data_IF_535515811322
#
_entry.id   IF_535515811322
#
_cell.length_a   1.000
_cell.length_b   1.000
_cell.length_c   1.000
_cell.angle_alpha   90.00
_cell.angle_beta   90.00
_cell.angle_gamma   90.00
#
_symmetry.space_group_name_H-M   'P 1'
#
loop_
_entity.id
_entity.type
_entity.pdbx_description
1 polymer ?
#
# COMPACT_ATOMS: atom_id res chain seq x y z
N UNK A 1 0.46 13.21 12.05
CA UNK A 1 0.70 14.72 11.86
C UNK A 1 1.51 13.69 10.40
N UNK A 2 2.88 13.63 10.59
CA UNK A 2 3.66 13.26 9.36
C UNK A 2 2.95 12.29 8.16
N UNK A 3 2.52 11.03 8.44
CA UNK A 3 2.02 10.34 7.66
C UNK A 3 0.81 10.60 6.92
N UNK A 4 0.23 11.98 7.25
CA UNK A 4 -1.36 12.31 7.09
C UNK A 4 -0.61 13.29 5.02
N UNK A 5 0.47 13.66 5.22
CA UNK A 5 1.32 14.26 4.56
C UNK A 5 1.14 13.87 2.99
N UNK A 6 0.86 12.55 2.85
CA UNK A 6 1.57 11.50 2.42
C UNK A 6 0.37 11.47 1.51
N UNK A 7 -0.94 11.71 2.12
CA UNK A 7 -2.29 11.77 1.58
C UNK A 7 -2.92 12.53 0.96
N UNK A 8 -2.89 13.67 1.90
CA UNK A 8 -2.77 15.62 1.43
C UNK A 8 -1.68 15.81 0.27
N UNK A 9 -0.58 15.35 -0.11
CA UNK A 9 0.21 15.51 -1.10
C UNK A 9 -0.31 14.68 -2.10
N UNK A 10 -0.76 13.58 -2.17
CA UNK A 10 -1.14 13.11 -3.62
C UNK A 10 -1.98 13.69 -3.80
N UNK A 11 -3.33 14.05 -2.99
CA UNK A 11 -4.59 14.38 -3.38
C UNK A 11 -4.47 15.85 -4.40
N UNK A 12 -3.31 16.62 -3.61
CA UNK A 12 -3.40 18.42 -4.13
C UNK A 12 -2.51 17.81 -5.50
N UNK A 13 -1.60 16.81 -5.04
CA UNK A 13 -0.52 17.24 -6.55
C UNK A 13 -1.82 16.33 -7.77
N UNK A 14 -2.40 15.36 -7.25
CA UNK A 14 -3.35 15.06 -8.66
C UNK A 14 -4.64 15.51 -9.08
N UNK A 15 -5.10 16.45 -8.41
CA UNK A 15 -6.03 17.15 -8.73
C UNK A 15 -5.47 18.95 -9.31
N UNK A 16 -4.14 19.32 -8.52
CA UNK A 16 -3.87 20.43 -9.48
C UNK A 16 -3.52 19.69 -10.41
N UNK A 17 -2.47 18.67 -10.42
CA UNK A 17 -1.40 18.33 -11.59
C UNK A 17 -2.29 18.23 -12.98
N UNK A 18 -3.72 17.58 -12.86
CA UNK A 18 -4.95 17.10 -13.93
C UNK A 18 -5.42 19.11 -14.27
N UNK A 19 -5.71 19.73 -13.30
CA UNK A 19 -5.80 20.95 -13.50
C UNK A 19 -4.69 21.95 -14.55
N UNK A 20 -3.33 22.10 -13.95
CA UNK A 20 -2.25 22.51 -14.52
C UNK A 20 -1.91 21.89 -16.14
N UNK A 21 -2.01 20.98 -16.22
CA UNK A 21 -1.56 20.19 -17.27
C UNK A 21 -2.86 20.46 -18.50
N UNK A 22 -3.99 19.94 -17.80
CA UNK A 22 -4.94 20.76 -18.73
C UNK A 22 -4.98 22.14 -19.61
N UNK A 23 -4.69 23.01 -18.85
CA UNK A 23 -4.52 24.47 -18.88
C UNK A 23 -4.12 25.01 -19.91
N UNK A 24 -2.65 24.28 -18.94
CA UNK A 24 -0.93 24.90 -18.92
C UNK A 24 -0.31 24.14 -19.60
N UNK A 25 -0.72 22.62 -19.90
CA UNK A 25 0.80 21.40 -20.36
C UNK A 25 1.21 21.17 -19.25
N UNK A 26 1.92 20.27 -19.45
CA UNK A 26 2.64 18.92 -18.26
C UNK A 26 3.62 19.31 -17.85
N UNK A 27 4.62 20.58 -19.16
CA UNK A 27 5.33 21.20 -18.45
C UNK A 27 5.13 22.53 -17.21
N UNK A 28 4.56 22.96 -17.23
CA UNK A 28 3.52 23.60 -16.25
C UNK A 28 3.90 23.68 -15.17
N UNK A 29 3.17 21.83 -15.12
CA UNK A 29 2.91 21.41 -13.72
C UNK A 29 3.91 20.55 -13.19
N UNK A 30 5.15 20.55 -13.52
CA UNK A 30 6.07 20.06 -13.15
C UNK A 30 6.98 21.21 -12.31
N UNK A 31 6.85 22.38 -13.11
CA UNK A 31 7.53 23.68 -12.76
C UNK A 31 6.67 24.16 -11.02
N UNK A 32 5.27 23.61 -11.16
CA UNK A 32 4.82 24.28 -9.99
C UNK A 32 4.52 23.39 -8.98
N UNK A 33 4.61 21.98 -9.25
CA UNK A 33 5.14 21.13 -7.80
C UNK A 33 6.23 21.48 -7.87
N UNK A 34 7.59 21.47 -8.55
CA UNK A 34 8.65 21.44 -7.64
C UNK A 34 9.14 22.75 -6.89
N UNK A 35 8.16 24.24 -7.38
CA UNK A 35 9.60 25.55 -7.06
C UNK A 35 9.05 25.22 -5.80
N UNK A 36 7.65 24.91 -4.93
CA UNK A 36 7.15 25.45 -3.47
C UNK A 36 8.16 24.48 -2.65
N UNK A 37 8.72 23.35 -3.27
CA UNK A 37 9.62 22.62 -2.74
C UNK A 37 10.85 22.57 -2.45
N UNK A 38 11.61 23.58 -3.66
CA UNK A 38 12.61 24.80 -3.51
C UNK A 38 12.42 25.43 -2.64
N UNK A 39 11.32 26.26 -2.13
CA UNK A 39 11.55 27.40 -1.63
C UNK A 39 11.30 26.86 0.03
N UNK A 40 10.77 25.54 0.33
CA UNK A 40 10.67 24.93 1.79
C UNK A 40 11.92 24.25 2.15
N UNK A 41 12.97 23.89 0.87
CA UNK A 41 14.12 23.20 1.21
C UNK A 41 14.99 24.36 1.99
N UNK A 42 14.98 25.78 1.46
CA UNK A 42 15.36 26.87 1.83
C UNK A 42 15.45 27.13 3.17
N UNK A 43 13.63 27.37 3.32
CA UNK A 43 13.35 27.70 4.49
C UNK A 43 13.88 26.87 5.52
N UNK A 44 13.91 25.49 5.70
CA UNK A 44 14.47 24.21 5.93
C UNK A 44 15.78 24.93 6.58
N UNK A 45 16.36 25.14 5.25
CA UNK A 45 17.80 25.17 5.84
C UNK A 45 18.71 26.72 6.36
N UNK A 46 17.34 27.48 6.45
CA UNK A 46 17.40 28.72 7.63
C UNK A 46 16.62 28.91 8.93
N UNK A 47 16.01 28.30 8.85
CA UNK A 47 14.82 27.70 10.42
C UNK A 47 15.59 26.96 11.08
N UNK A 48 15.66 25.71 10.30
CA UNK A 48 15.45 24.32 11.24
C UNK A 48 17.23 23.72 11.62
N UNK A 49 17.42 24.26 13.00
CA UNK A 49 18.57 24.13 13.79
C UNK A 49 18.61 22.44 13.64
N UNK A 50 19.86 21.55 13.38
CA UNK A 50 19.73 20.28 13.68
C UNK A 50 20.36 19.78 15.60
N UNK A 51 19.26 18.99 15.77
CA UNK A 51 19.23 18.79 16.89
C UNK A 51 20.79 18.07 17.37
N UNK A 52 21.19 18.59 18.43
CA UNK A 52 22.70 17.17 18.58
C UNK A 52 21.91 15.86 18.75
N UNK A 53 22.60 15.45 18.05
CA UNK A 53 22.73 14.16 17.79
C UNK A 53 22.68 12.93 19.62
N UNK A 54 21.50 12.79 20.44
CA UNK A 54 21.89 11.94 21.52
C UNK A 54 22.51 11.12 21.62
N UNK A 55 23.62 10.68 21.72
CA UNK A 55 24.88 9.66 22.11
C UNK A 55 23.68 8.60 22.60
N UNK A 56 23.15 7.86 22.37
CA UNK A 56 22.60 6.03 23.28
C UNK A 56 22.18 6.26 24.41
N UNK A 57 21.08 6.82 24.74
CA UNK A 57 20.21 6.57 25.74
C UNK A 57 19.91 5.30 26.20
N UNK A 58 21.06 4.35 26.48
CA UNK A 58 20.76 3.12 27.04
C UNK A 58 21.00 1.87 26.48
N UNK A 59 22.38 1.92 25.99
CA UNK A 59 23.39 0.88 25.40
C UNK A 59 23.57 -0.12 26.65
N UNK A 60 22.92 -0.83 27.28
CA UNK A 60 23.32 -1.99 28.54
C UNK A 60 23.08 -3.12 27.87
N UNK A 61 22.09 -3.30 26.41
CA UNK A 61 21.90 -5.05 25.98
C UNK A 61 23.17 -4.96 25.27
N UNK A 62 23.78 -5.83 25.54
CA UNK A 62 25.60 -6.00 24.82
C UNK A 62 24.80 -7.81 23.88
N UNK A 63 23.80 -7.49 23.84
CA UNK A 63 23.51 -8.30 22.00
C UNK A 63 23.34 -7.78 21.06
N UNK A 64 24.21 -8.33 20.12
CA UNK A 64 24.67 -7.75 18.55
C UNK A 64 22.77 -7.98 18.06
N UNK A 65 22.34 -6.73 17.38
CA UNK A 65 21.55 -6.75 17.04
C UNK A 65 21.53 -7.58 15.37
N UNK A 66 20.51 -8.49 15.32
CA UNK A 66 20.77 -9.75 14.49
C UNK A 66 20.81 -9.17 12.87
N UNK A 67 21.55 -9.94 12.20
CA UNK A 67 22.19 -9.76 11.13
C UNK A 67 20.65 -9.58 9.87
N UNK A 68 20.79 -8.88 8.52
CA UNK A 68 19.61 -9.50 7.68
C UNK A 68 19.50 -10.68 7.09
N UNK A 69 20.66 -11.72 7.06
CA UNK A 69 20.48 -13.02 6.69
C UNK A 69 19.57 -13.51 8.38
N UNK A 70 19.98 -13.22 9.40
CA UNK A 70 19.73 -14.09 10.54
C UNK A 70 18.08 -14.27 10.47
N UNK A 71 17.36 -12.65 10.44
CA UNK A 71 16.44 -12.22 10.71
C UNK A 71 15.31 -12.63 9.43
N UNK A 72 16.00 -12.84 7.88
CA UNK A 72 15.03 -13.69 6.95
C UNK A 72 14.89 -15.06 7.00
N UNK A 73 16.29 -15.98 7.42
CA UNK A 73 16.10 -17.24 8.24
C UNK A 73 14.92 -17.24 9.16
N UNK A 74 14.73 -16.30 9.99
CA UNK A 74 13.59 -16.76 11.03
C UNK A 74 12.48 -16.45 10.15
N UNK A 75 11.96 -15.25 9.23
CA UNK A 75 11.21 -14.45 8.70
C UNK A 75 10.69 -16.34 7.90
N UNK A 76 11.21 -17.02 7.34
CA UNK A 76 11.55 -18.18 6.61
C UNK A 76 10.91 -19.35 7.42
N UNK A 77 11.47 -19.57 8.18
CA UNK A 77 11.46 -20.76 9.41
C UNK A 77 10.14 -20.31 9.99
N UNK A 78 9.37 -19.36 10.47
CA UNK A 78 8.24 -18.92 10.69
C UNK A 78 7.10 -18.98 9.82
N UNK A 79 6.40 -20.29 9.68
CA UNK A 79 5.31 -20.03 8.35
C UNK A 79 4.22 -18.63 8.47
N UNK A 80 3.40 -18.12 9.64
CA UNK A 80 2.87 -17.25 9.79
C UNK A 80 3.47 -15.77 9.26
N UNK A 81 4.48 -15.69 9.73
CA UNK A 81 5.30 -14.31 9.13
C UNK A 81 5.94 -14.80 7.54
N UNK A 82 6.25 -15.42 7.26
CA UNK A 82 6.68 -16.25 5.60
C UNK A 82 5.24 -15.28 5.14
N UNK A 83 4.11 -16.55 5.07
CA UNK A 83 3.36 -16.03 4.54
C UNK A 83 2.71 -14.48 4.49
N UNK A 84 2.48 -14.18 6.09
CA UNK A 84 2.41 -12.38 5.81
C UNK A 84 3.41 -11.84 5.35
N UNK A 85 4.56 -11.58 5.10
CA UNK A 85 5.40 -11.26 4.41
C UNK A 85 5.69 -11.26 2.58
N UNK A 86 4.81 -12.39 2.36
CA UNK A 86 5.21 -12.84 0.95
C UNK A 86 4.04 -12.15 0.68
N UNK A 87 2.74 -12.21 1.19
CA UNK A 87 1.26 -11.34 0.95
C UNK A 87 1.38 -10.15 0.86
N UNK A 88 1.92 -9.53 1.67
CA UNK A 88 2.55 -8.03 1.35
C UNK A 88 2.89 -7.86 0.53
N UNK A 89 4.16 -8.16 0.32
CA UNK A 89 4.46 -8.06 -1.48
C UNK A 89 3.69 -8.01 -2.15
N UNK A 90 3.01 -9.18 -2.55
CA UNK A 90 2.22 -9.36 -3.55
C UNK A 90 0.88 -8.48 -3.42
N UNK A 91 0.15 -8.28 -2.37
CA UNK A 91 -0.98 -7.12 -2.71
C UNK A 91 0.06 -5.86 -2.75
N UNK A 92 1.47 -5.72 -2.56
CA UNK A 92 1.33 -4.18 -3.46
C UNK A 92 1.69 -3.93 -4.72
N UNK A 93 1.78 -5.05 -5.47
CA UNK A 93 1.57 -5.00 -6.75
C UNK A 93 0.10 -4.31 -7.50
N UNK A 94 -1.09 -4.78 -6.96
CA UNK A 94 -2.45 -4.14 -7.00
C UNK A 94 -2.38 -2.76 -6.49
N UNK A 95 -2.31 -2.72 -4.92
CA UNK A 95 -1.72 -1.22 -4.60
C UNK A 95 -1.27 -0.14 -5.06
N UNK A 96 -0.60 -0.43 -6.14
CA UNK A 96 0.47 0.74 -7.50
C UNK A 96 0.43 0.68 -8.51
N UNK A 97 0.04 -0.49 -8.92
CA UNK A 97 -0.28 -0.87 -10.56
C UNK A 97 -1.73 -0.20 -10.91
N UNK A 98 -2.63 -0.01 -9.76
CA UNK A 98 -4.29 0.09 -9.58
C UNK A 98 -4.10 1.77 -10.19
N UNK A 99 -3.19 2.12 -9.09
CA UNK A 99 -3.58 3.93 -8.83
C UNK A 99 -2.67 4.66 -9.88
N UNK A 100 -1.66 4.05 -10.38
CA UNK A 100 -0.82 4.85 -11.41
C UNK A 100 -1.23 4.48 -12.44
N UNK A 101 -2.47 4.29 -13.07
CA UNK A 101 -2.76 3.53 -14.60
C UNK A 101 -4.16 4.27 -14.06
N UNK A 102 -4.64 4.23 -13.13
CA UNK A 102 -6.29 4.93 -12.83
C UNK A 102 -6.34 6.16 -13.83
N UNK A 103 -5.48 7.32 -13.65
CA UNK A 103 -5.75 8.63 -14.73
C UNK A 103 -6.00 8.34 -15.83
N UNK A 104 -5.08 7.60 -16.59
CA UNK A 104 -4.91 7.35 -18.08
C UNK A 104 -5.71 6.41 -18.11
N UNK A 105 -6.56 5.50 -17.57
CA UNK A 105 -7.22 4.62 -17.71
C UNK A 105 -8.53 5.67 -17.71
N UNK A 106 -9.01 6.68 -17.06
CA UNK A 106 -10.18 7.23 -16.80
C UNK A 106 -10.15 7.70 -18.40
N UNK A 107 -9.37 8.55 -18.28
CA UNK A 107 -9.41 9.55 -19.66
C UNK A 107 -8.94 8.34 -20.75
N UNK A 108 -8.74 7.61 -20.92
CA UNK A 108 -8.35 7.10 -22.32
C UNK A 108 -9.54 6.14 -22.74
N UNK A 109 -10.12 5.44 -21.67
CA UNK A 109 -11.31 4.00 -21.68
C UNK A 109 -13.04 4.55 -21.21
N UNK A 110 -12.91 5.86 -19.94
CA UNK A 110 -13.80 6.13 -20.05
C UNK A 110 -14.38 7.59 -20.00
N UNK A 111 -13.68 8.04 -20.69
CA UNK A 111 -13.91 9.40 -21.37
C UNK A 111 -13.98 10.41 -20.52
N UNK A 112 -13.28 10.84 -19.68
CA UNK A 112 -12.66 11.59 -18.51
C UNK A 112 -12.07 12.88 -18.99
N UNK A 113 -12.68 14.06 -18.97
CA UNK A 113 -11.62 15.03 -19.06
C UNK A 113 -10.47 14.52 -17.96
N UNK A 114 -9.23 15.53 -18.38
CA UNK A 114 -8.44 15.09 -17.86
C UNK A 114 -8.14 15.62 -16.31
N UNK A 115 -8.61 16.67 -15.90
CA UNK A 115 -9.30 17.23 -14.56
C UNK A 115 -10.00 16.70 -13.89
N UNK A 116 -11.29 15.80 -14.46
CA UNK A 116 -12.07 15.02 -13.96
C UNK A 116 -11.25 13.77 -13.48
N UNK A 117 -10.61 13.00 -14.71
CA UNK A 117 -9.71 11.80 -14.33
C UNK A 117 -8.94 12.12 -13.06
N UNK A 118 -7.95 13.72 -12.79
CA UNK A 118 -6.94 13.68 -11.72
C UNK A 118 -8.30 14.24 -10.45
N UNK A 119 -9.21 14.74 -10.33
CA UNK A 119 -9.72 14.61 -9.39
C UNK A 119 -9.98 13.32 -8.57
N UNK A 120 -10.73 12.60 -9.31
CA UNK A 120 -10.87 11.49 -9.18
C UNK A 120 -10.04 9.94 -8.70
N UNK A 121 -8.17 10.39 -9.23
CA UNK A 121 -7.67 9.74 -8.35
C UNK A 121 -7.07 9.99 -7.45
N UNK A 122 -6.51 11.63 -7.38
CA UNK A 122 -6.67 12.49 -6.25
C UNK A 122 -7.61 12.16 -5.02
N UNK A 123 -8.34 12.29 -4.98
CA UNK A 123 -9.35 11.74 -3.73
C UNK A 123 -9.81 10.44 -3.52
N UNK A 124 -9.57 9.34 -4.71
CA UNK A 124 -9.12 7.63 -4.51
C UNK A 124 -8.01 7.85 -3.56
N UNK A 125 -7.25 7.82 -4.10
CA UNK A 125 -5.60 7.86 -3.33
C UNK A 125 -5.59 8.21 -2.31
N UNK A 126 -5.76 10.15 -2.27
CA UNK A 126 -6.00 10.49 -0.92
C UNK A 126 -6.60 10.37 0.09
N UNK A 127 -8.10 10.91 -0.12
CA UNK A 127 -8.96 10.57 0.85
C UNK A 127 -9.14 9.26 0.99
N UNK A 128 -9.51 8.62 0.23
CA UNK A 128 -10.32 7.04 0.24
C UNK A 128 -9.31 6.52 0.89
N UNK A 129 -7.95 6.45 0.42
CA UNK A 129 -7.08 5.59 0.52
C UNK A 129 -6.79 5.82 2.47
N UNK A 130 -6.30 7.25 2.48
CA UNK A 130 -6.23 7.64 3.81
C UNK A 130 -7.38 6.97 5.08
N UNK A 131 -9.05 7.07 4.55
CA UNK A 131 -9.70 6.83 5.32
C UNK A 131 -9.61 5.08 5.10
N UNK A 132 -8.93 4.41 4.43
CA UNK A 132 -8.04 2.78 4.64
C UNK A 132 -7.55 2.56 5.72
N UNK A 133 -6.16 3.71 5.33
CA UNK A 133 -5.74 3.35 6.34
C UNK A 133 -6.25 3.55 7.74
N UNK A 134 -6.56 4.60 7.92
CA UNK A 134 -7.49 5.35 9.46
C UNK A 134 -8.42 3.73 9.99
N UNK A 135 -9.06 3.15 9.20
CA UNK A 135 -10.22 1.92 9.46
C UNK A 135 -9.08 0.66 10.02
N UNK A 136 -8.42 0.76 9.45
CA UNK A 136 -7.26 -0.65 9.16
C UNK A 136 -7.15 -1.59 10.53
N UNK A 137 -6.29 0.01 11.25
CA UNK A 137 -6.08 -1.02 12.82
C UNK A 137 -7.80 -1.32 13.64
N UNK A 138 -8.21 -0.27 13.39
CA UNK A 138 -9.57 -1.06 14.77
C UNK A 138 -9.93 -1.77 13.52
N UNK A 139 -10.26 -2.11 12.47
CA UNK A 139 -10.91 -3.42 12.07
C UNK A 139 -9.85 -4.25 12.06
N UNK A 140 -8.37 -4.68 12.74
CA UNK A 140 -7.49 -5.38 12.88
C UNK A 140 -8.21 -5.73 14.12
N UNK A 141 -7.80 -4.83 14.96
CA UNK A 141 -8.48 -5.09 16.19
C UNK A 141 -9.56 -5.28 16.80
N UNK A 142 -10.68 -5.03 15.95
CA UNK A 142 -12.13 -5.50 16.38
C UNK A 142 -12.04 -6.96 15.97
N UNK A 143 -10.91 -7.87 14.90
CA UNK A 143 -11.08 -9.17 14.50
C UNK A 143 -10.33 -9.65 15.57
N UNK A 144 -9.16 -9.21 16.37
CA UNK A 144 -8.51 -9.94 17.21
C UNK A 144 -9.49 -9.83 18.64
N UNK A 145 -10.02 -8.68 19.19
CA UNK A 145 -10.80 -8.70 20.29
C UNK A 145 -12.15 -9.71 19.92
N UNK A 146 -12.56 -10.27 19.33
CA UNK A 146 -13.37 -10.99 18.55
C UNK A 146 -13.37 -12.72 18.42
N UNK A 147 -12.13 -12.72 17.88
CA UNK A 147 -11.77 -14.25 17.54
C UNK A 147 -10.19 -14.68 18.02
N UNK A 148 -9.65 -13.81 18.26
CA UNK A 148 -8.26 -13.81 19.20
C UNK A 148 -7.06 -13.37 17.86
N UNK A 149 -5.82 -13.36 18.34
CA UNK A 149 -5.04 -12.69 17.86
C UNK A 149 -4.17 -13.83 16.61
N UNK A 150 -4.95 -15.14 16.73
CA UNK A 150 -4.67 -16.02 15.72
C UNK A 150 -5.56 -15.66 14.65
N UNK A 151 -6.38 -14.98 14.73
CA UNK A 151 -7.28 -14.48 13.94
C UNK A 151 -7.17 -12.99 12.86
N UNK A 152 -5.70 -12.33 13.66
CA UNK A 152 -5.17 -11.28 12.73
C UNK A 152 -5.50 -11.51 11.31
N UNK A 153 -4.62 -12.40 10.52
CA UNK A 153 -4.58 -12.49 9.21
C UNK A 153 -5.63 -13.06 8.48
N UNK A 154 -6.76 -13.22 9.19
CA UNK A 154 -8.54 -13.18 8.17
C UNK A 154 -8.62 -11.46 7.93
N UNK A 155 -8.45 -10.92 9.29
CA UNK A 155 -8.74 -9.46 8.46
C UNK A 155 -8.14 -8.34 7.08
N UNK A 156 -6.76 -9.29 6.85
CA UNK A 156 -6.09 -8.89 5.51
C UNK A 156 -6.36 -9.80 4.31
N UNK A 157 -6.74 -11.06 4.32
CA UNK A 157 -7.55 -12.00 3.37
C UNK A 157 -7.99 -11.31 3.20
N UNK A 158 -9.33 -11.17 3.80
CA UNK A 158 -10.63 -10.39 3.58
C UNK A 158 -10.48 -9.20 2.68
N UNK A 159 -10.19 -7.93 3.09
CA UNK A 159 -9.45 -6.72 2.57
C UNK A 159 -8.86 -7.40 1.02
N UNK A 160 -7.97 -8.64 0.86
CA UNK A 160 -7.60 -9.03 -0.53
C UNK A 160 -8.15 -9.06 -1.23
N UNK A 161 -9.40 -10.27 -1.00
CA UNK A 161 -10.48 -10.44 -1.63
C UNK A 161 -11.60 -9.40 -2.28
N UNK A 162 -11.90 -8.38 -1.34
CA UNK A 162 -12.53 -7.05 -1.61
C UNK A 162 -11.87 -6.23 -2.45
N UNK A 163 -10.47 -6.18 -2.74
CA UNK A 163 -10.19 -5.41 -3.48
C UNK A 163 -9.58 -6.19 -4.33
N UNK A 164 -9.85 -7.39 -5.01
CA UNK A 164 -9.81 -7.59 -6.31
C UNK A 164 -11.10 -7.66 -6.81
N UNK A 165 -12.37 -7.73 -5.77
CA UNK A 165 -13.84 -7.82 -6.71
C UNK A 165 -13.86 -5.74 -6.92
N UNK A 166 -13.63 -5.28 -6.16
CA UNK A 166 -13.46 -3.81 -6.36
C UNK A 166 -12.80 -2.92 -7.38
N UNK A 167 -11.29 -3.98 -7.72
CA UNK A 167 -10.40 -3.35 -8.72
C UNK A 167 -11.06 -4.02 -9.99
N UNK A 168 -11.70 -5.36 -10.34
CA UNK A 168 -12.49 -6.00 -11.25
C UNK A 168 -13.40 -4.83 -11.58
N UNK A 169 -14.41 -4.32 -10.36
CA UNK A 169 -15.37 -3.45 -10.70
C UNK A 169 -15.04 -2.52 -11.51
N UNK A 170 -13.97 -1.72 -10.72
CA UNK A 170 -12.80 -0.60 -11.30
C UNK A 170 -12.39 -0.63 -12.81
N UNK A 171 -12.20 -1.94 -13.24
CA UNK A 171 -11.62 -2.33 -14.52
C UNK A 171 -12.64 -2.51 -15.37
N UNK A 172 -13.57 -3.11 -15.53
CA UNK A 172 -14.94 -3.97 -16.17
C UNK A 172 -16.16 -3.15 -15.91
N UNK A 173 -16.41 -2.20 -15.46
CA UNK A 173 -17.47 -1.89 -15.00
C UNK A 173 -17.84 -1.04 -16.42
N UNK A 174 -19.38 -1.18 -16.35
CA UNK A 174 -20.13 -0.55 -17.90
C UNK A 174 -20.51 1.08 -17.54
N UNK A 175 -20.69 1.20 -16.28
CA UNK A 175 -21.11 3.01 -16.54
C UNK A 175 -19.96 3.48 -15.14
N UNK A 176 -20.03 5.05 -15.56
CA UNK A 176 -19.04 6.14 -14.65
C UNK A 176 -19.12 5.63 -13.27
N UNK A 177 -20.25 5.38 -12.55
CA UNK A 177 -20.61 5.34 -11.59
C UNK A 177 -20.42 3.61 -10.51
N UNK A 178 -20.36 2.57 -11.53
CA UNK A 178 -19.69 1.65 -10.95
C UNK A 178 -18.71 2.08 -11.36
N UNK A 179 -17.95 2.23 -11.94
CA UNK A 179 -16.54 2.59 -12.14
C UNK A 179 -15.78 3.24 -11.13
N UNK A 180 -16.72 4.52 -10.56
CA UNK A 180 -16.36 4.96 -9.20
C UNK A 180 -16.12 4.56 -8.52
N UNK A 181 -17.29 3.94 -8.19
CA UNK A 181 -17.94 3.36 -6.72
C UNK A 181 -16.69 1.92 -6.62
N UNK A 182 -16.59 1.48 -7.64
CA UNK A 182 -15.17 -0.07 -7.23
C UNK A 182 -14.26 0.98 -7.41
N UNK A 183 -13.35 1.91 -7.51
CA UNK A 183 -12.27 2.55 -7.45
C UNK A 183 -12.35 3.23 -6.03
N UNK A 184 -13.71 3.73 -5.35
CA UNK A 184 -13.33 4.11 -3.81
C UNK A 184 -13.31 2.96 -3.05
N UNK A 185 -13.83 2.06 -3.34
CA UNK A 185 -14.16 0.82 -2.51
C UNK A 185 -12.74 -0.19 -2.57
N UNK A 186 -11.73 -0.05 -3.70
CA UNK A 186 -10.47 -0.37 -4.22
C UNK A 186 -9.49 0.52 -3.05
N UNK A 187 -9.93 1.64 -3.24
CA UNK A 187 -8.39 2.59 -2.16
C UNK A 187 -9.09 2.60 -0.97
N UNK A 188 -10.12 2.46 0.11
CA UNK A 188 -10.30 2.30 1.06
C UNK A 188 -9.79 0.71 1.59
N UNK A 189 -10.24 -0.46 0.39
CA UNK A 189 -10.20 -1.67 1.50
C UNK A 189 -8.28 -1.64 1.19
N UNK A 190 -8.08 -1.70 -0.16
CA UNK A 190 -6.57 -1.62 -0.37
C UNK A 190 -5.83 -1.11 0.65
N UNK A 191 -5.94 -0.24 1.22
CA UNK A 191 -5.30 0.60 1.96
C UNK A 191 -5.88 -0.01 3.05
N UNK A 192 -7.10 -0.11 3.82
CA UNK A 192 -6.90 -0.61 5.02
C UNK A 192 -6.48 -1.98 5.67
N UNK A 193 -6.04 -2.70 4.49
CA UNK A 193 -5.14 -3.99 5.06
C UNK A 193 -3.64 -3.72 5.47
N UNK A 194 -3.32 -2.99 5.47
CA UNK A 194 -2.03 -2.37 5.54
C UNK A 194 -1.52 -2.48 6.83
N UNK A 195 -1.98 -2.20 7.78
CA UNK A 195 -2.00 -1.67 9.66
C UNK A 195 -2.45 -3.51 10.15
N UNK A 196 -3.44 -4.07 9.75
CA UNK A 196 -3.26 -5.43 10.40
C UNK A 196 -2.22 -6.55 9.77
N UNK A 197 -1.90 -6.43 8.25
CA UNK A 197 -0.79 -7.03 7.59
C UNK A 197 0.82 -6.93 8.44
N UNK A 198 0.85 -5.54 8.47
CA UNK A 198 2.17 -5.12 9.49
C UNK A 198 2.19 -5.43 11.06
N UNK A 199 0.98 -5.59 11.10
CA UNK A 199 0.97 -6.12 12.89
C UNK A 199 0.86 -7.64 12.91
N UNK A 200 0.86 -8.21 11.97
CA UNK A 200 1.60 -9.75 12.03
C UNK A 200 2.76 -9.84 11.83
N UNK A 201 3.39 -9.03 11.42
CA UNK A 201 5.22 -9.17 11.02
C UNK A 201 5.50 -8.91 12.38
N UNK A 202 5.14 -7.61 12.83
CA UNK A 202 5.52 -7.01 14.02
C UNK A 202 5.89 -8.28 15.60
N UNK A 203 4.45 -8.49 15.49
CA UNK A 203 3.96 -9.36 16.44
C UNK A 203 4.40 -11.11 16.92
N UNK A 204 4.49 -11.42 15.14
CA UNK A 204 5.40 -12.85 15.28
C UNK A 204 7.14 -12.78 14.98
N UNK A 205 7.56 -11.73 15.58
CA UNK A 205 9.01 -11.86 15.52
C UNK A 205 9.28 -10.80 16.91
N UNK A 206 10.86 -11.27 17.24
CA UNK A 206 11.02 -10.53 18.78
C UNK A 206 11.74 -8.96 18.37
N UNK A 207 11.36 -8.04 19.58
CA UNK A 207 12.00 -6.66 19.36
C UNK A 207 12.88 -6.15 18.48
N UNK A 208 14.29 -7.13 19.06
CA UNK A 208 15.23 -6.96 18.21
C UNK A 208 15.15 -6.99 16.32
N UNK A 209 14.28 -8.00 16.12
CA UNK A 209 14.47 -7.78 14.99
C UNK A 209 13.06 -7.07 14.23
N UNK A 210 12.17 -6.35 14.59
CA UNK A 210 11.25 -5.22 14.04
C UNK A 210 11.62 -4.70 13.03
N UNK A 211 12.35 -3.85 13.61
CA UNK A 211 13.15 -3.13 12.17
C UNK A 211 13.78 -3.06 11.07
N UNK A 212 14.41 -4.72 11.28
CA UNK A 212 15.01 -5.05 9.76
C UNK A 212 13.64 -5.89 9.48
N UNK A 213 13.19 -6.72 9.73
CA UNK A 213 11.47 -6.75 9.12
C UNK A 213 10.57 -6.41 8.41
N UNK A 214 10.70 -4.56 9.09
CA UNK A 214 9.71 -3.93 8.52
C UNK A 214 10.42 -2.71 7.38
N UNK A 215 12.28 -2.96 7.01
CA UNK A 215 12.86 -2.41 6.66
C UNK A 215 12.57 -3.38 5.39
N UNK A 216 12.52 -4.59 5.25
CA UNK A 216 13.03 -5.71 4.55
C UNK A 216 11.43 -5.67 3.77
N UNK A 217 10.50 -5.68 4.34
CA UNK A 217 9.38 -5.52 3.51
C UNK A 217 8.88 -4.71 3.07
N UNK A 218 9.27 -3.41 3.69
CA UNK A 218 8.84 -2.26 2.98
C UNK A 218 10.01 -1.89 1.84
N UNK A 219 11.10 -2.69 1.73
CA UNK A 219 12.12 -2.74 0.10
C UNK A 219 10.99 -3.38 -0.30
N UNK A 220 10.55 -4.54 -0.04
CA UNK A 220 9.98 -5.66 -0.96
C UNK A 220 8.71 -4.88 -1.86
N UNK A 221 7.54 -3.91 -0.74
CA UNK A 221 6.81 -3.41 -1.12
C UNK A 221 7.11 -2.29 -1.85
N UNK A 222 8.50 -1.63 -2.18
CA UNK A 222 9.09 -0.19 -2.94
C UNK A 222 9.43 -1.10 -4.65
N UNK A 223 10.06 -2.09 -4.33
CA UNK A 223 10.65 -2.79 -5.34
C UNK A 223 9.56 -3.80 -6.34
N UNK A 224 8.98 -4.77 -5.41
CA UNK A 224 8.17 -5.09 -6.50
C UNK A 224 6.82 -4.74 -6.14
N UNK A 225 5.93 -3.92 -5.19
CA UNK A 225 4.99 -3.04 -5.78
C UNK A 225 5.14 -2.40 -6.81
N UNK A 226 5.59 -1.30 -6.45
CA UNK A 226 6.12 -0.14 -7.58
C UNK A 226 6.64 -0.17 -8.58
N UNK A 227 7.62 -1.10 -8.72
CA UNK A 227 8.62 -1.53 -9.71
C UNK A 227 7.35 -2.64 -10.84
N UNK A 228 7.26 -3.71 -9.85
CA UNK A 228 6.53 -4.98 -11.08
C UNK A 228 4.92 -4.50 -11.31
N UNK A 229 4.06 -3.95 -9.97
CA UNK A 229 2.96 -3.76 -10.20
C UNK A 229 2.21 -2.91 -11.67
N UNK A 230 2.99 -1.65 -11.79
CA UNK A 230 2.66 -0.77 -13.15
C UNK A 230 2.96 -1.00 -14.42
N UNK A 231 4.36 -1.92 -13.96
CA UNK A 231 5.09 -2.81 -15.19
C UNK A 231 3.76 -3.93 -15.88
N UNK A 232 3.59 -4.68 -14.94
CA UNK A 232 2.18 -5.62 -15.43
C UNK A 232 1.32 -5.40 -16.30
N UNK A 233 0.68 -3.91 -15.74
CA UNK A 233 -0.55 -3.43 -16.25
C UNK A 233 -0.16 -2.78 -17.37
N UNK A 234 1.00 -1.99 -17.34
CA UNK A 234 1.25 -1.61 -19.18
C UNK A 234 1.34 -2.76 -19.95
N UNK A 235 2.78 -3.63 -19.57
CA UNK A 235 3.38 -4.69 -20.60
C UNK A 235 1.80 -5.92 -21.04
N UNK A 236 0.80 -5.87 -20.25
CA UNK A 236 -0.41 -6.38 -20.29
C UNK A 236 -1.29 -5.61 -21.23
N UNK A 237 -1.47 -4.35 -21.14
CA UNK A 237 -2.20 -3.45 -21.97
C UNK A 237 -1.14 -3.12 -23.16
N UNK A 238 -0.02 -3.39 -23.72
CA UNK A 238 0.57 -2.56 -24.69
C UNK A 238 0.33 -4.00 -25.58
N UNK A 239 0.30 -5.74 -25.00
CA UNK A 239 -0.17 -6.72 -25.84
C UNK A 239 -1.04 -6.99 -26.11
N UNK A 240 -2.39 -6.22 -25.07
CA UNK A 240 -3.86 -6.32 -25.89
C UNK A 240 -3.94 -5.35 -26.97
N UNK A 241 -3.24 -4.67 -26.75
CA UNK A 241 -3.79 -2.96 -27.55
C UNK A 241 -4.75 -2.31 -27.90
N UNK A 242 -5.67 -1.41 -28.19
CA UNK A 242 -6.85 -0.82 -28.24
C UNK A 242 -7.31 -0.32 -27.43
N UNK A 243 -8.70 0.15 -27.43
CA UNK A 243 -9.30 0.86 -26.42
C UNK A 243 -9.88 0.44 -24.53
N UNK A 244 -9.62 -1.02 -24.88
CA UNK A 244 -9.72 -2.19 -23.76
C UNK A 244 -8.73 -2.83 -23.03
N UNK A 245 -7.12 -2.04 -23.85
CA UNK A 245 -6.05 -2.45 -23.20
C UNK A 245 -5.46 -2.20 -22.09
N UNK A 246 -5.86 -0.94 -21.41
CA UNK A 246 -5.83 -0.90 -19.67
C UNK A 246 -6.75 -1.40 -18.85
N UNK A 247 -8.02 -2.06 -19.59
CA UNK A 247 -9.25 -2.57 -18.66
C UNK A 247 -8.40 -4.04 -18.30
N UNK A 248 -8.56 -4.82 -19.52
CA UNK A 248 -7.63 -5.84 -19.23
C UNK A 248 -5.91 -5.81 -18.38
N UNK A 249 -4.93 -4.37 -18.52
CA UNK A 249 -4.35 -4.82 -17.58
C UNK A 249 -4.57 -4.26 -16.01
N UNK A 250 -4.66 -3.60 -15.96
CA UNK A 250 -5.72 -3.73 -14.66
C UNK A 250 -6.56 -4.89 -13.94
N UNK A 251 -7.78 -5.51 -14.87
CA UNK A 251 -7.98 -6.49 -14.25
C UNK A 251 -6.92 -7.92 -14.19
N UNK A 252 -5.77 -7.84 -14.96
CA UNK A 252 -4.32 -8.99 -14.90
C UNK A 252 -3.72 -8.80 -13.67
N UNK A 253 -3.64 -7.61 -13.15
CA UNK A 253 -2.80 -7.43 -12.04
C UNK A 253 -3.87 -7.53 -10.87
N UNK A 254 -5.04 -8.10 -10.86
CA UNK A 254 -6.19 -8.52 -9.54
C UNK A 254 -5.71 -9.77 -9.03
N UNK A 255 -5.07 -10.89 -10.19
CA UNK A 255 -4.37 -12.27 -9.89
C UNK A 255 -4.30 -11.97 -8.75
N UNK A 256 -2.83 -10.80 -8.56
CA UNK A 256 -2.11 -10.85 -7.45
C UNK A 256 -2.50 -10.54 -6.00
N UNK A 257 -3.62 -9.88 -5.93
CA UNK A 257 -4.71 -9.58 -4.84
C UNK A 257 -5.33 -10.95 -4.11
N UNK A 258 -5.47 -11.95 -5.03
CA UNK A 258 -5.85 -12.92 -5.02
C UNK A 258 -4.98 -14.37 -4.01
N UNK A 259 -3.48 -14.03 -4.93
CA UNK A 259 -2.94 -14.92 -4.82
C UNK A 259 -2.13 -13.84 -3.08
N UNK A 260 -2.61 -12.58 -2.60
CA UNK A 260 -2.39 -12.62 -1.24
C UNK A 260 -3.03 -12.82 -0.82
N UNK A 261 -4.16 -12.83 -0.78
CA UNK A 261 -5.68 -13.36 -0.17
C UNK A 261 -5.26 -15.21 0.64
N UNK A 262 -4.67 -15.56 -0.37
CA UNK A 262 -4.54 -17.35 -0.22
C UNK A 262 -3.17 -17.23 0.72
N UNK A 263 -1.72 -16.11 0.31
CA UNK A 263 -1.42 -16.27 1.84
C UNK A 263 -1.58 -15.77 3.07
N UNK A 264 -2.40 -14.67 3.07
CA UNK A 264 -3.00 -14.47 4.38
C UNK A 264 -4.11 -15.55 4.96
N UNK A 265 -4.83 -16.49 3.85
CA UNK A 265 -5.45 -17.71 4.57
C UNK A 265 -4.55 -18.67 4.83
N UNK A 266 -3.25 -18.98 4.28
CA UNK A 266 -2.35 -19.96 4.99
C UNK A 266 -1.32 -19.19 6.45
N UNK A 267 -1.41 -17.79 6.42
CA UNK A 267 -1.03 -17.55 7.39
C UNK A 267 -1.74 -18.02 8.91
N UNK A 268 -2.99 -17.40 8.50
CA UNK A 268 -4.17 -17.62 9.37
C UNK A 268 -4.30 -19.26 9.93
N UNK A 269 -4.18 -20.18 8.49
CA UNK A 269 -4.12 -21.93 9.17
C UNK A 269 -2.66 -21.92 9.86
N UNK A 270 -1.45 -21.45 9.68
CA UNK A 270 -0.47 -21.60 10.23
C UNK A 270 -0.68 -21.11 11.79
N UNK A 271 -1.11 -19.80 12.36
CA UNK A 271 -0.73 -19.08 13.72
C UNK A 271 -1.79 -19.93 14.40
N UNK A 272 -3.18 -21.03 13.85
CA UNK A 272 -4.11 -21.44 14.88
C UNK A 272 -3.18 -22.84 15.38
N UNK A 273 -2.11 -23.38 14.47
CA UNK A 273 -1.75 -24.71 14.61
C UNK A 273 -0.79 -24.59 15.46
N UNK A 274 -0.25 -22.78 15.70
CA UNK A 274 1.32 -22.85 16.56
C UNK A 274 0.93 -22.17 18.37
N UNK A 275 0.63 -23.06 19.34
CA UNK A 275 0.90 -22.79 20.15
C UNK A 275 1.31 -21.57 20.74
N UNK A 276 2.47 -21.11 20.21
CA UNK A 276 3.51 -19.85 20.14
C UNK A 276 2.91 -18.58 19.94
N UNK A 277 1.83 -18.39 19.05
CA UNK A 277 1.72 -17.38 18.69
C UNK A 277 0.87 -16.38 20.08
N UNK A 278 0.48 -17.32 21.45
CA UNK A 278 -0.09 -16.53 22.43
C UNK A 278 1.17 -16.30 23.45
N UNK A 279 2.47 -16.39 23.13
CA UNK A 279 3.04 -15.86 24.24
C UNK A 279 3.72 -14.53 24.09
N UNK A 280 3.89 -14.58 22.52
CA UNK A 280 4.23 -12.86 21.75
C UNK A 280 3.57 -11.77 21.65
N UNK A 281 2.21 -11.71 22.25
CA UNK A 281 1.28 -11.24 22.21
C UNK A 281 0.86 -10.75 23.97
N UNK A 282 1.34 -11.86 24.87
CA UNK A 282 1.27 -11.50 26.72
C UNK A 282 2.25 -10.72 26.86
N UNK A 283 3.58 -10.30 26.01
CA UNK A 283 4.24 -10.19 26.51
C UNK A 283 4.75 -8.53 26.14
#
# INVERSE_FOLDING_TARGET
VFWTSTAFGTAISLVLGGVIAANYGWRTAFFVAGAPGLILAILIILTVREPVRERDIGQDDQTPAPSLLQTMRFVCANPTVFHAFVGIGLASLAMSGVPVWAASFLVRTQGFTLPQAGLMAGLGVGLFGALGSFLGGPAGDAVVRRWGVQALPAAPMVACVLACVSGLIFALGSSLMVVALGFIVFEIVSRGFTAPAYAILVTGVEPRMRGVVVSAVQAVTNLVGYGVGPLVVGVVSDRVGGTNSLKVGIAAVMIFSLWSGLHFLAAWLAARRSERFVDGATA
#
